data_IF_485447941813
#
_entry.id   IF_485447941813
#
_cell.length_a   1.000
_cell.length_b   1.000
_cell.length_c   1.000
_cell.angle_alpha   90.00
_cell.angle_beta   90.00
_cell.angle_gamma   90.00
#
_symmetry.space_group_name_H-M   'P 1'
#
loop_
_entity.id
_entity.type
_entity.pdbx_description
1 polymer ?
#
# COMPACT_ATOMS: atom_id res chain seq x y z
N UNK A 1 26.78 -10.22 20.47
CA UNK A 1 28.41 -10.03 19.91
C UNK A 1 27.86 -10.02 18.30
N UNK A 2 28.45 -9.48 17.42
CA UNK A 2 28.00 -9.92 16.09
C UNK A 2 29.33 -10.24 16.07
N UNK A 3 30.34 -10.44 15.98
CA UNK A 3 31.33 -11.10 16.00
C UNK A 3 31.41 -12.61 15.87
N UNK A 4 30.37 -13.17 16.74
CA UNK A 4 30.19 -14.46 17.41
C UNK A 4 29.06 -14.94 16.36
N UNK A 5 27.82 -13.99 15.75
CA UNK A 5 27.40 -13.90 14.97
C UNK A 5 28.30 -14.51 13.22
N UNK A 6 29.23 -13.77 12.84
CA UNK A 6 29.60 -13.57 11.83
C UNK A 6 30.60 -15.20 11.77
N UNK A 7 31.46 -15.10 13.11
CA UNK A 7 31.97 -16.57 12.71
C UNK A 7 30.86 -17.49 12.75
N UNK A 8 30.26 -18.11 13.67
CA UNK A 8 29.17 -18.97 13.70
C UNK A 8 28.96 -19.07 12.05
N UNK A 9 27.85 -18.12 11.22
CA UNK A 9 27.65 -18.10 10.10
C UNK A 9 28.84 -18.91 8.80
N UNK A 10 30.02 -17.88 8.86
CA UNK A 10 31.24 -18.66 8.35
C UNK A 10 31.36 -20.02 8.49
N UNK A 11 31.08 -20.72 10.15
CA UNK A 11 31.23 -22.00 10.10
C UNK A 11 30.53 -23.08 9.20
N UNK A 12 29.27 -22.42 9.60
CA UNK A 12 27.49 -22.99 8.65
C UNK A 12 27.79 -23.03 7.08
N UNK A 13 28.62 -22.17 6.69
CA UNK A 13 28.79 -21.83 4.90
C UNK A 13 30.00 -22.84 4.61
N UNK A 14 31.10 -23.30 5.45
CA UNK A 14 32.14 -24.29 4.95
C UNK A 14 31.46 -25.94 5.44
N UNK A 15 30.49 -25.88 5.84
CA UNK A 15 29.31 -27.02 6.48
C UNK A 15 29.11 -27.83 5.28
N UNK A 16 28.07 -26.71 5.13
CA UNK A 16 27.11 -26.96 4.02
C UNK A 16 27.30 -25.57 3.17
N UNK A 17 28.15 -25.73 2.12
CA UNK A 17 27.68 -24.62 0.80
C UNK A 17 27.02 -24.78 -0.13
N UNK A 18 26.57 -26.06 -0.14
CA UNK A 18 24.98 -26.24 -1.11
C UNK A 18 23.47 -25.51 -0.59
N UNK A 19 23.54 -25.66 0.55
CA UNK A 19 22.39 -25.34 0.98
C UNK A 19 22.21 -23.76 1.03
N UNK A 20 23.75 -23.07 1.13
CA UNK A 20 24.17 -21.36 1.14
C UNK A 20 23.35 -21.33 -0.23
N UNK A 21 24.08 -22.20 -1.25
CA UNK A 21 23.96 -21.39 -2.61
C UNK A 21 22.64 -21.61 -3.00
N UNK A 22 21.93 -22.51 -2.66
CA UNK A 22 20.57 -22.55 -3.73
C UNK A 22 19.62 -21.64 -2.12
N UNK A 23 19.82 -21.06 -0.97
CA UNK A 23 19.20 -19.77 -0.68
C UNK A 23 19.57 -18.79 -1.39
N UNK A 24 20.96 -18.87 -1.45
CA UNK A 24 21.34 -17.24 -2.54
C UNK A 24 20.77 -17.41 -3.49
N UNK A 25 20.51 -18.28 -4.71
CA UNK A 25 19.95 -18.29 -6.15
C UNK A 25 17.97 -18.33 -5.39
N UNK A 26 17.82 -18.69 -4.39
CA UNK A 26 15.89 -18.52 -4.19
C UNK A 26 15.65 -17.07 -3.30
N UNK A 27 16.68 -16.25 -2.96
CA UNK A 27 16.91 -15.46 -2.51
C UNK A 27 16.96 -14.17 -3.44
N UNK A 28 17.93 -14.74 -4.50
CA UNK A 28 17.74 -13.71 -5.88
C UNK A 28 16.38 -13.55 -6.60
N UNK A 29 15.77 -14.93 -6.24
CA UNK A 29 14.28 -14.68 -6.74
C UNK A 29 13.57 -13.85 -6.21
N UNK A 30 13.56 -13.39 -5.24
CA UNK A 30 12.93 -12.30 -3.97
C UNK A 30 13.32 -10.96 -3.99
N UNK A 31 14.24 -10.57 -5.39
CA UNK A 31 14.91 -9.10 -5.24
C UNK A 31 13.29 -8.52 -5.79
N UNK A 32 13.32 -7.34 -4.78
CA UNK A 32 12.29 -6.24 -5.35
C UNK A 32 12.42 -4.59 -4.81
N UNK A 33 11.82 -3.84 -5.16
CA UNK A 33 12.06 -2.41 -4.63
C UNK A 33 10.45 -2.16 -3.77
N UNK A 34 10.87 -1.25 -2.47
CA UNK A 34 9.49 -0.95 -1.95
C UNK A 34 9.61 0.06 -1.51
N UNK A 35 8.17 0.81 -1.41
CA UNK A 35 8.39 2.19 -1.09
C UNK A 35 7.48 1.94 0.47
N UNK A 36 7.67 2.91 1.99
CA UNK A 36 7.16 3.08 2.80
C UNK A 36 6.89 4.67 3.20
N UNK A 37 6.02 5.00 3.74
CA UNK A 37 5.87 6.62 4.24
C UNK A 37 6.87 6.99 5.49
N UNK A 38 7.32 7.80 5.60
CA UNK A 38 7.96 8.13 6.96
C UNK A 38 7.72 9.48 7.54
N UNK A 39 7.62 9.88 8.62
CA UNK A 39 7.53 10.98 9.23
C UNK A 39 8.16 12.34 8.22
N UNK A 40 7.46 13.29 8.32
CA UNK A 40 7.91 14.52 7.73
C UNK A 40 8.32 14.87 6.46
N UNK A 41 7.40 14.16 5.39
CA UNK A 41 7.13 14.37 3.92
C UNK A 41 8.38 13.51 3.43
N UNK A 42 9.22 12.55 4.29
CA UNK A 42 9.73 11.84 3.70
C UNK A 42 9.30 10.41 3.39
N UNK A 43 10.18 9.32 2.57
CA UNK A 43 9.91 8.13 2.47
C UNK A 43 10.93 7.14 2.58
N UNK A 44 10.57 5.88 2.95
CA UNK A 44 12.05 4.84 2.78
C UNK A 44 11.44 4.16 1.11
N UNK A 45 12.31 3.98 1.04
CA UNK A 45 12.93 3.08 -0.69
C UNK A 45 13.37 2.22 -0.05
N UNK A 46 13.70 1.19 0.19
CA UNK A 46 13.97 -0.09 -0.11
C UNK A 46 14.17 -1.12 -1.18
N UNK A 47 15.57 -1.46 -1.30
CA UNK A 47 15.86 -2.19 -2.58
C UNK A 47 16.41 -3.43 -1.86
N UNK A 48 15.99 -4.85 -2.00
CA UNK A 48 16.21 -6.29 -1.72
C UNK A 48 17.09 -6.43 -3.33
N UNK A 49 18.47 -6.36 -3.00
CA UNK A 49 19.07 -6.70 -4.18
C UNK A 49 20.43 -7.83 -3.87
N UNK A 50 20.87 -8.52 -5.00
CA UNK A 50 22.06 -9.68 -4.80
C UNK A 50 23.08 -8.36 -4.26
N UNK A 51 24.07 -9.09 -3.47
CA UNK A 51 25.22 -8.37 -2.99
C UNK A 51 25.94 -7.66 -3.52
N UNK A 52 26.33 -8.50 -4.54
CA UNK A 52 27.26 -7.63 -6.07
C UNK A 52 26.57 -6.51 -6.39
N UNK A 53 25.20 -6.28 -6.81
CA UNK A 53 24.44 -5.29 -7.29
C UNK A 53 24.38 -4.03 -6.08
N UNK A 54 24.25 -4.20 -4.80
CA UNK A 54 23.75 -3.51 -3.62
C UNK A 54 24.83 -3.01 -3.22
N UNK A 55 26.70 -3.26 -3.42
CA UNK A 55 27.76 -2.99 -3.13
C UNK A 55 27.75 -1.90 -4.28
N UNK A 56 27.65 -2.84 -5.42
CA UNK A 56 28.48 -1.95 -6.37
C UNK A 56 27.25 -0.46 -6.38
N UNK A 57 25.87 -0.47 -6.30
CA UNK A 57 25.38 1.07 -6.05
C UNK A 57 25.88 1.77 -5.17
N UNK A 58 25.59 0.96 -4.00
CA UNK A 58 26.40 1.90 -2.91
C UNK A 58 27.48 2.58 -3.06
N UNK A 59 28.73 1.81 -3.77
CA UNK A 59 29.96 2.40 -3.85
C UNK A 59 30.38 3.28 -4.54
N UNK A 60 29.12 3.13 -6.07
CA UNK A 60 28.91 4.00 -7.12
C UNK A 60 28.50 5.29 -6.51
N UNK A 61 27.54 5.52 -5.38
CA UNK A 61 26.84 6.71 -5.22
C UNK A 61 28.12 7.64 -4.34
N UNK A 62 28.45 6.58 -3.33
CA UNK A 62 29.76 7.03 -2.44
C UNK A 62 30.55 7.86 -3.32
N UNK A 63 31.14 7.16 -4.41
CA UNK A 63 32.69 7.37 -4.95
C UNK A 63 31.74 9.32 -5.78
N UNK A 64 30.40 9.70 -5.88
CA UNK A 64 29.96 10.59 -6.96
C UNK A 64 30.43 11.69 -5.91
N UNK A 65 29.29 11.40 -4.36
CA UNK A 65 29.43 12.09 -3.26
C UNK A 65 30.88 12.63 -2.80
N UNK A 66 31.69 11.21 -2.76
CA UNK A 66 33.07 12.24 -2.43
C UNK A 66 33.84 12.72 -3.82
N UNK A 67 33.44 12.85 -4.71
CA UNK A 67 34.19 13.90 -6.02
C UNK A 67 33.25 14.84 -5.99
N UNK A 68 32.18 15.37 -5.63
CA UNK A 68 30.95 16.11 -5.49
C UNK A 68 31.43 17.34 -3.80
N UNK A 69 32.09 16.73 -3.29
CA UNK A 69 32.61 17.65 -2.10
C UNK A 69 33.70 17.77 -2.07
N UNK A 70 34.55 16.80 -2.93
CA UNK A 70 36.12 17.86 -3.25
C UNK A 70 36.14 18.92 -4.24
N UNK A 71 34.94 18.83 -5.35
CA UNK A 71 34.63 19.92 -6.10
C UNK A 71 34.30 21.23 -5.62
N UNK A 72 34.62 21.00 -3.71
CA UNK A 72 33.58 22.52 -3.23
C UNK A 72 32.15 22.63 -2.94
N UNK A 73 31.38 20.93 -3.21
CA UNK A 73 30.12 21.02 -2.52
C UNK A 73 29.86 21.06 -1.03
N UNK A 74 29.34 21.86 -0.32
CA UNK A 74 28.74 22.04 0.80
C UNK A 74 28.07 20.91 1.64
N UNK A 75 27.19 20.69 0.84
CA UNK A 75 26.77 19.00 1.31
C UNK A 75 27.24 18.41 1.68
N UNK A 76 26.26 17.17 2.71
CA UNK A 76 26.90 16.48 3.41
C UNK A 76 26.82 14.79 2.64
N UNK A 77 27.90 14.33 2.93
CA UNK A 77 27.85 12.73 1.70
C UNK A 77 26.80 11.92 1.99
N UNK A 78 25.90 12.13 3.03
CA UNK A 78 24.70 11.13 2.68
C UNK A 78 23.55 12.37 1.97
N UNK A 79 23.82 13.26 2.05
CA UNK A 79 22.47 14.16 0.89
C UNK A 79 23.12 13.93 -0.92
N UNK A 80 24.19 13.70 -0.62
CA UNK A 80 24.84 13.83 -2.28
C UNK A 80 24.14 12.73 -2.75
N UNK A 81 24.67 11.61 -1.50
CA UNK A 81 24.50 9.81 -2.02
C UNK A 81 22.73 10.17 -2.30
N UNK A 82 22.16 10.50 -1.37
CA UNK A 82 20.67 10.91 -1.75
C UNK A 82 19.90 11.37 -3.03
N UNK A 83 20.59 12.49 -3.19
CA UNK A 83 20.18 13.26 -4.25
C UNK A 83 20.64 12.48 -5.76
N UNK A 84 21.94 11.96 -5.88
CA UNK A 84 22.61 11.28 -7.21
C UNK A 84 21.85 10.04 -7.17
N UNK A 85 21.23 9.07 -5.47
CA UNK A 85 20.44 8.25 -6.11
C UNK A 85 19.13 8.62 -6.79
N UNK A 86 18.25 9.59 -6.48
CA UNK A 86 17.24 10.22 -7.23
C UNK A 86 17.75 10.38 -8.75
N UNK A 87 18.68 11.00 -9.04
CA UNK A 87 18.87 11.87 -10.25
C UNK A 87 19.15 10.59 -10.91
N UNK A 88 19.90 9.44 -10.57
CA UNK A 88 20.58 7.90 -11.94
C UNK A 88 18.81 7.55 -11.94
N UNK A 89 18.06 7.59 -10.73
CA UNK A 89 17.17 6.80 -11.02
C UNK A 89 15.55 7.74 -11.98
N UNK A 90 15.50 9.06 -12.19
CA UNK A 90 15.03 9.71 -12.77
C UNK A 90 15.25 10.54 -13.59
N UNK A 91 16.64 9.94 -13.94
CA UNK A 91 17.52 10.82 -14.94
C UNK A 91 18.08 12.72 -15.24
N UNK A 92 17.67 13.00 -14.22
CA UNK A 92 17.64 14.31 -13.90
C UNK A 92 18.31 14.74 -12.80
N UNK A 93 19.36 16.07 -12.81
CA UNK A 93 20.14 16.58 -11.58
C UNK A 93 18.89 17.41 -10.96
N UNK A 94 19.22 17.24 -10.06
CA UNK A 94 18.29 17.67 -8.25
C UNK A 94 16.79 17.65 -8.56
N UNK A 95 15.99 16.30 -9.10
CA UNK A 95 15.01 16.30 -8.93
C UNK A 95 14.02 14.91 -9.77
N UNK A 96 12.88 15.01 -9.72
CA UNK A 96 11.66 13.94 -10.59
C UNK A 96 11.61 14.71 -11.77
N UNK A 97 11.53 13.92 -12.76
CA UNK A 97 11.21 14.72 -14.22
C UNK A 97 10.25 12.96 -14.46
N UNK A 98 8.99 13.51 -15.39
CA UNK A 98 8.68 12.01 -16.31
C UNK A 98 7.33 11.57 -15.52
N UNK A 99 7.30 11.78 -13.98
CA UNK A 99 5.98 11.01 -13.62
C UNK A 99 5.05 12.14 -13.10
N UNK A 100 4.06 10.73 -13.54
CA UNK A 100 2.51 11.72 -12.99
C UNK A 100 2.63 11.49 -11.15
N UNK A 101 2.40 12.53 -10.66
CA UNK A 101 1.74 12.93 -9.40
C UNK A 101 0.95 13.12 -9.15
N UNK A 102 0.09 12.16 -9.02
CA UNK A 102 -1.46 12.38 -8.11
C UNK A 102 -1.43 12.67 -6.77
N UNK A 103 -2.46 14.22 -6.74
CA UNK A 103 -2.75 15.20 -5.47
C UNK A 103 -3.41 15.08 -5.01
N UNK A 104 -4.06 14.73 -3.84
CA UNK A 104 -5.62 14.98 -4.09
C UNK A 104 -5.75 16.15 -2.71
N UNK A 105 -6.37 17.53 -2.91
CA UNK A 105 -6.51 18.44 -1.67
C UNK A 105 -7.84 18.79 -1.50
N UNK A 106 -8.04 20.04 -1.01
CA UNK A 106 -9.25 20.79 -1.25
C UNK A 106 -8.68 22.10 -2.27
N UNK A 107 -9.74 22.56 -2.47
CA UNK A 107 -9.64 23.71 -3.10
C UNK A 107 -8.91 24.57 -2.25
N UNK A 108 -9.53 24.77 -1.30
CA UNK A 108 -9.26 25.94 0.10
C UNK A 108 -7.70 25.70 0.25
N UNK A 109 -7.02 24.52 0.10
CA UNK A 109 -5.57 24.22 0.44
C UNK A 109 -4.87 24.69 -0.69
N UNK A 110 -5.41 24.72 -1.86
CA UNK A 110 -4.43 25.01 -3.14
C UNK A 110 -5.15 26.64 -3.29
N UNK A 111 -5.82 26.71 -3.46
CA UNK A 111 -6.01 28.37 -3.57
C UNK A 111 -6.27 29.37 -2.55
N UNK A 112 -6.91 29.09 -1.40
CA UNK A 112 -6.95 30.17 -0.37
C UNK A 112 -5.78 29.74 0.98
N UNK A 113 -4.82 29.34 0.44
CA UNK A 113 -3.72 29.26 1.25
C UNK A 113 -4.19 28.11 2.80
N UNK A 114 -5.16 27.76 2.88
CA UNK A 114 -5.46 26.54 3.98
C UNK A 114 -4.72 25.83 4.48
N UNK A 115 -4.58 25.12 5.79
CA UNK A 115 -3.75 24.64 6.34
C UNK A 115 -4.02 22.96 6.17
N UNK A 116 -5.18 23.02 5.91
CA UNK A 116 -5.80 21.14 5.45
C UNK A 116 -5.02 20.49 4.98
N UNK A 117 -4.33 19.53 5.25
CA UNK A 117 -3.41 18.68 4.95
C UNK A 117 -3.97 17.60 3.44
N UNK A 118 -2.99 17.53 2.38
CA UNK A 118 -3.19 16.47 1.49
C UNK A 118 -3.18 15.40 1.51
N UNK A 119 -3.39 14.99 0.16
CA UNK A 119 -2.95 13.11 0.19
C UNK A 119 -2.23 12.61 -1.27
N UNK A 120 -1.19 11.64 -0.99
CA UNK A 120 -0.27 11.12 -1.82
C UNK A 120 -0.57 10.03 -2.50
N UNK A 121 -1.37 9.46 -3.03
CA UNK A 121 -1.66 7.96 -3.29
C UNK A 121 -0.53 7.14 -3.08
N UNK A 122 -0.50 6.40 -2.31
CA UNK A 122 0.75 5.38 -2.03
C UNK A 122 1.75 5.87 -0.96
N UNK A 123 1.54 7.11 -0.48
CA UNK A 123 2.20 8.07 0.61
C UNK A 123 1.55 8.22 1.64
N UNK A 124 0.07 8.33 1.71
CA UNK A 124 -0.67 8.96 2.64
C UNK A 124 -0.61 10.32 2.62
N UNK A 125 -0.86 11.09 4.23
CA UNK A 125 -1.26 12.50 4.38
C UNK A 125 -0.08 13.50 4.21
N UNK A 126 0.00 14.58 3.54
CA UNK A 126 0.83 15.66 3.24
C UNK A 126 0.52 16.50 4.06
N UNK A 127 1.52 17.03 4.60
CA UNK A 127 1.06 18.95 4.38
C UNK A 127 0.91 19.74 3.80
N UNK A 128 -0.18 20.72 3.54
CA UNK A 128 -0.67 22.05 2.56
C UNK A 128 0.85 22.67 2.56
N UNK A 129 1.48 22.85 3.30
CA UNK A 129 2.70 23.69 2.66
C UNK A 129 3.98 23.39 1.83
N UNK A 130 3.79 21.76 2.31
CA UNK A 130 5.09 21.11 1.30
C UNK A 130 4.28 20.95 0.05
N UNK A 131 3.27 20.51 0.09
CA UNK A 131 2.10 20.34 -1.46
C UNK A 131 2.16 21.72 -1.73
N UNK A 132 2.03 22.60 -1.51
CA UNK A 132 2.05 23.76 -2.26
C UNK A 132 3.61 24.44 -3.02
N UNK A 133 4.45 24.14 -2.35
CA UNK A 133 6.35 23.84 -2.94
C UNK A 133 6.11 23.41 -4.05
N UNK A 134 5.67 21.93 -3.46
CA UNK A 134 5.96 21.12 -4.66
C UNK A 134 5.50 21.39 -6.15
N UNK A 135 4.21 22.05 -5.81
CA UNK A 135 3.62 22.51 -7.17
C UNK A 135 4.26 23.95 -7.58
N UNK A 136 4.72 24.70 -7.04
CA UNK A 136 5.46 25.48 -7.96
C UNK A 136 6.59 25.22 -7.95
N UNK A 137 7.57 24.32 -7.56
CA UNK A 137 8.75 23.78 -7.80
C UNK A 137 8.67 22.84 -9.45
N UNK A 138 6.92 22.24 -9.68
CA UNK A 138 6.86 21.35 -10.92
C UNK A 138 5.71 22.17 -12.16
N UNK A 139 5.02 23.32 -10.75
CA UNK A 139 4.15 23.65 -12.01
C UNK A 139 3.63 24.51 -12.94
N UNK A 140 5.15 24.60 -13.88
CA UNK A 140 5.36 25.26 -14.96
C UNK A 140 4.64 25.04 -16.65
N UNK A 141 3.71 23.90 -16.43
CA UNK A 141 3.17 23.26 -17.54
C UNK A 141 1.83 22.90 -16.98
N UNK A 142 0.77 23.73 -17.28
CA UNK A 142 -0.58 22.96 -17.16
C UNK A 142 -1.06 22.36 -18.40
N UNK A 143 -1.65 21.22 -18.44
CA UNK A 143 -2.39 19.89 -19.68
C UNK A 143 -3.34 21.19 -20.16
N UNK A 144 -3.18 21.24 -21.54
CA UNK A 144 -3.74 21.77 -22.86
C UNK A 144 -4.94 20.57 -23.21
N UNK A 145 -5.94 21.05 -22.38
CA UNK A 145 -7.79 19.99 -23.02
C UNK A 145 -7.78 20.77 -24.00
N UNK A 146 -7.08 20.45 -25.52
CA UNK A 146 -7.68 20.65 -26.61
C UNK A 146 -7.52 19.12 -27.76
N UNK A 147 -8.37 18.19 -27.72
CA UNK A 147 -8.39 17.14 -28.66
C UNK A 147 -9.73 17.42 -29.56
N UNK A 148 -9.88 17.59 -30.59
CA UNK A 148 -11.12 17.49 -31.32
C UNK A 148 -12.03 18.75 -32.14
N UNK A 149 -11.76 19.23 -33.17
CA UNK A 149 -11.78 18.38 -34.35
C UNK A 149 -12.13 19.61 -35.44
N UNK A 150 -11.28 19.57 -36.79
CA UNK A 150 -12.26 19.75 -37.83
C UNK A 150 -11.94 21.28 -39.09
N UNK A 151 -11.01 20.12 -39.74
CA UNK A 151 -11.00 20.86 -41.32
C UNK A 151 -10.93 22.39 -41.42
N UNK A 152 -9.58 22.80 -42.41
CA UNK A 152 -9.71 23.66 -43.51
C UNK A 152 -8.26 23.58 -44.65
N UNK A 153 -8.46 24.08 -45.73
CA UNK A 153 -7.59 23.33 -46.98
C UNK A 153 -6.53 24.33 -47.45
N UNK A 154 -5.47 24.10 -47.69
CA UNK A 154 -4.15 24.46 -48.44
C UNK A 154 -4.16 26.29 -49.03
N UNK A 155 -3.07 26.87 -48.75
CA UNK A 155 -2.24 26.32 -49.89
C UNK A 155 -0.76 27.68 -49.45
N UNK A 156 0.18 26.97 -49.73
CA UNK A 156 1.49 27.73 -50.59
C UNK A 156 2.85 27.98 -49.42
N UNK A 157 4.26 27.41 -49.33
CA UNK A 157 5.34 28.06 -49.21
C UNK A 157 6.14 29.09 -50.36
N UNK A 158 7.03 29.15 -50.60
CA UNK A 158 8.13 28.70 -49.22
C UNK A 158 9.01 30.09 -49.53
N UNK A 159 10.22 30.14 -47.94
CA UNK A 159 11.54 30.19 -48.49
C UNK A 159 12.58 30.06 -47.60
N UNK A 160 13.58 29.41 -47.37
CA UNK A 160 14.97 29.32 -46.69
C UNK A 160 15.12 30.51 -46.36
N UNK A 161 16.69 30.68 -45.43
CA UNK A 161 16.96 29.12 -44.70
C UNK A 161 18.32 29.85 -43.74
N UNK A 162 18.12 30.03 -42.26
CA UNK A 162 19.90 30.38 -41.90
C UNK A 162 19.47 29.32 -40.68
N UNK A 163 21.21 28.30 -41.13
CA UNK A 163 20.88 27.36 -39.79
C UNK A 163 21.48 27.94 -38.73
N UNK A 164 21.93 27.59 -37.62
CA UNK A 164 22.42 27.20 -36.09
C UNK A 164 21.70 26.09 -35.63
N UNK A 165 22.70 24.70 -35.71
CA UNK A 165 22.79 23.45 -35.07
C UNK A 165 23.49 23.56 -34.01
N UNK A 166 22.27 23.57 -32.75
CA UNK A 166 22.54 23.16 -31.57
C UNK A 166 21.76 22.15 -31.13
N UNK A 167 21.04 21.22 -31.72
CA UNK A 167 20.22 19.98 -31.20
C UNK A 167 20.98 19.25 -30.84
N UNK A 168 21.30 19.06 -29.42
CA UNK A 168 21.26 17.86 -28.40
C UNK A 168 20.43 17.85 -27.25
N UNK A 169 19.44 17.57 -27.40
CA UNK A 169 18.03 16.87 -26.68
C UNK A 169 17.72 17.55 -25.66
N UNK A 170 17.60 18.72 -25.39
CA UNK A 170 17.00 19.55 -24.04
C UNK A 170 15.86 18.47 -24.15
N UNK A 171 15.52 17.04 -23.90
CA UNK A 171 13.96 16.73 -23.78
C UNK A 171 13.42 17.49 -22.40
N UNK A 172 12.78 18.49 -22.39
CA UNK A 172 12.12 19.27 -21.86
C UNK A 172 10.83 18.08 -20.67
N UNK A 173 11.29 16.92 -19.88
CA UNK A 173 10.79 16.13 -19.02
C UNK A 173 10.17 16.68 -18.80
N UNK A 174 8.67 17.38 -18.73
CA UNK A 174 7.48 17.72 -18.08
C UNK A 174 7.01 16.79 -16.73
N UNK A 175 7.49 17.20 -15.46
CA UNK A 175 6.72 16.18 -14.44
C UNK A 175 5.23 16.72 -14.77
N UNK A 176 4.05 16.48 -14.85
CA UNK A 176 3.02 16.47 -15.24
C UNK A 176 2.03 16.21 -13.64
N UNK A 177 1.62 17.21 -12.87
CA UNK A 177 0.94 16.92 -11.52
C UNK A 177 -0.65 16.87 -12.05
N UNK A 178 -1.12 15.54 -11.84
CA UNK A 178 -2.75 15.76 -12.13
C UNK A 178 -3.49 15.79 -10.57
N UNK A 179 -4.55 17.12 -10.95
CA UNK A 179 -4.97 17.77 -9.67
C UNK A 179 -6.56 16.92 -9.29
N UNK A 180 -6.70 16.28 -7.74
CA UNK A 180 -8.42 15.74 -7.56
C UNK A 180 -8.72 16.65 -6.58
N UNK A 181 -9.83 17.08 -6.62
CA UNK A 181 -10.06 18.42 -5.64
C UNK A 181 -11.41 17.90 -4.99
N UNK A 182 -11.72 17.39 -4.08
CA UNK A 182 -12.68 17.45 -3.21
C UNK A 182 -13.61 18.50 -2.71
N UNK A 183 -15.07 17.55 -2.86
CA UNK A 183 -15.61 18.66 -2.25
C UNK A 183 -15.86 18.97 -1.19
N UNK A 184 -16.06 19.97 -0.80
CA UNK A 184 -15.71 20.95 0.82
C UNK A 184 -16.82 20.06 1.75
N UNK A 185 -16.49 19.26 2.48
CA UNK A 185 -17.74 19.11 3.45
C UNK A 185 -17.61 17.56 3.60
N UNK A 186 -17.99 16.84 2.17
CA UNK A 186 -18.05 15.47 1.88
C UNK A 186 -16.65 14.76 1.62
N UNK A 187 -15.67 15.51 1.13
CA UNK A 187 -14.63 14.63 0.99
C UNK A 187 -14.59 13.66 -0.38
N UNK A 188 -15.69 13.94 -0.88
CA UNK A 188 -15.87 12.93 -2.31
C UNK A 188 -15.84 12.99 -3.47
N UNK A 189 -15.05 12.03 -3.94
CA UNK A 189 -14.66 12.40 -5.17
C UNK A 189 -15.96 12.65 -6.74
N UNK A 190 -15.97 13.23 -7.57
CA UNK A 190 -16.88 13.69 -8.42
C UNK A 190 -16.99 12.40 -9.69
N UNK A 191 -17.72 11.16 -9.86
CA UNK A 191 -17.00 10.21 -10.78
C UNK A 191 -17.53 9.71 -12.01
N UNK A 192 -17.28 9.09 -13.23
CA UNK A 192 -17.63 8.53 -13.98
C UNK A 192 -17.68 7.08 -14.42
N UNK A 193 -18.77 6.46 -14.63
CA UNK A 193 -19.08 4.99 -14.88
C UNK A 193 -19.02 4.36 -16.58
N UNK A 194 -18.44 3.41 -16.28
CA UNK A 194 -18.27 3.06 -17.74
C UNK A 194 -19.06 1.61 -17.80
N UNK A 195 -19.75 1.03 -19.09
CA UNK A 195 -20.32 0.21 -19.30
C UNK A 195 -18.88 -1.01 -19.96
N UNK A 196 -17.25 -1.09 -19.55
CA UNK A 196 -16.79 -2.05 -20.31
C UNK A 196 -16.34 -2.85 -19.16
N UNK A 197 -16.14 -4.13 -19.41
CA UNK A 197 -15.50 -4.66 -18.33
C UNK A 197 -14.08 -4.51 -17.49
N UNK A 198 -13.25 -3.86 -18.40
CA UNK A 198 -12.23 -3.56 -17.77
C UNK A 198 -12.57 -1.87 -17.47
N UNK A 199 -12.32 -1.56 -15.98
CA UNK A 199 -12.39 -0.13 -15.63
C UNK A 199 -11.25 0.91 -16.53
N UNK A 200 -11.94 2.19 -16.87
CA UNK A 200 -10.69 2.87 -17.86
C UNK A 200 -9.91 3.60 -16.89
N UNK A 201 -9.03 3.94 -17.76
CA UNK A 201 -7.81 4.72 -17.19
C UNK A 201 -8.30 5.85 -16.34
N UNK A 202 -9.21 6.59 -16.31
CA UNK A 202 -9.44 7.28 -15.37
C UNK A 202 -10.55 6.74 -14.34
N UNK A 203 -11.18 5.52 -14.38
CA UNK A 203 -11.79 5.25 -12.96
C UNK A 203 -11.00 4.24 -12.52
N UNK A 204 -9.45 4.20 -13.15
CA UNK A 204 -8.72 3.01 -12.21
C UNK A 204 -8.44 4.28 -11.27
N UNK A 205 -8.11 5.35 -11.80
CA UNK A 205 -6.94 6.17 -11.18
C UNK A 205 -7.82 6.71 -10.04
N UNK A 206 -9.07 6.71 -9.98
CA UNK A 206 -9.92 7.24 -9.19
C UNK A 206 -10.24 6.18 -8.39
N UNK A 207 -9.97 5.15 -8.36
CA UNK A 207 -10.26 4.05 -7.26
C UNK A 207 -9.26 4.11 -6.74
N UNK A 208 -7.62 3.92 -6.96
CA UNK A 208 -6.63 3.92 -6.33
C UNK A 208 -6.20 4.95 -5.61
N UNK A 209 -6.81 6.24 -5.77
CA UNK A 209 -7.06 7.58 -5.40
C UNK A 209 -7.81 7.34 -4.26
N UNK A 210 -9.05 7.10 -4.17
CA UNK A 210 -9.79 6.59 -3.21
C UNK A 210 -9.79 5.94 -1.97
N UNK A 211 -8.79 4.57 -2.79
CA UNK A 211 -8.34 3.34 -1.67
C UNK A 211 -7.22 3.29 -0.93
N UNK A 212 -6.69 3.88 -1.74
CA UNK A 212 -4.82 3.91 -1.32
C UNK A 212 -4.21 2.78 -0.88
N UNK A 213 -4.67 1.91 -0.03
CA UNK A 213 -4.23 0.38 0.08
C UNK A 213 -5.32 -0.62 -0.11
N UNK A 214 -5.01 -1.86 -0.11
CA UNK A 214 -5.83 -2.91 -0.22
C UNK A 214 -7.22 -2.74 0.79
N UNK A 215 -8.10 -2.78 0.03
CA UNK A 215 -9.51 -2.61 0.56
C UNK A 215 -10.20 -4.28 1.51
N UNK A 216 -8.73 -5.23 1.41
CA UNK A 216 -9.38 -6.22 2.07
C UNK A 216 -8.97 -5.87 3.59
N UNK A 217 -9.95 -5.87 4.62
CA UNK A 217 -9.91 -6.05 6.02
C UNK A 217 -8.21 -6.43 6.62
N UNK A 218 -7.93 -5.21 7.09
CA UNK A 218 -6.87 -5.95 8.19
C UNK A 218 -5.47 -5.42 6.76
N UNK A 219 -5.67 -5.61 5.93
CA UNK A 219 -4.49 -5.48 4.80
C UNK A 219 -3.85 -4.30 4.56
N UNK A 220 -2.93 -3.87 5.02
CA UNK A 220 -2.08 -2.51 4.13
C UNK A 220 -1.40 -2.52 3.05
N UNK A 221 -1.35 -3.55 2.37
CA UNK A 221 -0.75 -3.59 0.94
C UNK A 221 -1.26 -2.69 -0.01
N UNK A 222 0.01 -2.29 -0.64
CA UNK A 222 -0.49 -1.53 -1.71
C UNK A 222 -1.27 -2.56 -2.85
N UNK A 223 -2.30 -1.31 -3.70
CA UNK A 223 -3.16 -2.02 -4.67
C UNK A 223 -2.21 -1.85 -5.49
N UNK A 224 -2.37 -3.22 -6.50
CA UNK A 224 -2.02 -3.99 -7.14
C UNK A 224 -2.90 -4.43 -8.43
N UNK A 225 -4.17 -4.69 -7.88
CA UNK A 225 -5.16 -5.42 -9.31
C UNK A 225 -6.83 -4.19 -8.59
N UNK A 226 -7.39 -3.83 -9.22
CA UNK A 226 -8.71 -2.94 -9.26
C UNK A 226 -9.36 -4.21 -10.23
N UNK A 227 -10.79 -4.31 -9.06
CA UNK A 227 -11.52 -5.43 -9.24
C UNK A 227 -12.70 -5.22 -8.90
N UNK A 228 -13.81 -5.65 -9.11
CA UNK A 228 -15.56 -5.11 -8.78
C UNK A 228 -15.53 -6.14 -7.30
N UNK A 229 -16.66 -5.17 -6.33
CA UNK A 229 -16.97 -6.04 -5.74
C UNK A 229 -18.06 -6.92 -5.46
N UNK A 230 -18.61 -6.65 -6.06
CA UNK A 230 -19.87 -7.62 -6.85
C UNK A 230 -19.06 -8.35 -8.55
N UNK A 231 -18.84 -9.46 -8.30
CA UNK A 231 -17.91 -9.85 -9.78
C UNK A 231 -18.70 -9.24 -11.15
N UNK A 232 -18.07 -8.82 -11.82
CA UNK A 232 -18.46 -8.38 -13.31
C UNK A 232 -19.42 -10.21 -13.81
N UNK A 233 -18.56 -11.08 -13.99
CA UNK A 233 -19.76 -12.14 -14.04
C UNK A 233 -20.77 -12.60 -13.26
N UNK A 234 -21.19 -12.17 -12.22
CA UNK A 234 -22.60 -11.73 -11.36
C UNK A 234 -23.41 -10.40 -11.28
N UNK A 235 -23.26 -9.96 -12.56
CA UNK A 235 -23.69 -8.59 -13.19
C UNK A 235 -23.09 -7.63 -12.07
N UNK A 236 -22.05 -7.33 -11.96
CA UNK A 236 -21.76 -6.20 -10.96
C UNK A 236 -21.00 -5.12 -12.30
N UNK A 237 -21.44 -3.97 -12.09
CA UNK A 237 -21.64 -2.69 -13.39
C UNK A 237 -19.98 -2.16 -12.68
N UNK A 238 -19.67 -1.84 -13.93
CA UNK A 238 -18.26 -1.21 -13.47
C UNK A 238 -18.23 0.29 -13.55
N UNK A 239 -18.91 0.31 -12.12
CA UNK A 239 -18.84 2.08 -11.41
C UNK A 239 -17.92 2.16 -10.27
N UNK A 240 -17.93 3.65 -10.41
CA UNK A 240 -16.54 3.43 -8.68
C UNK A 240 -17.38 3.05 -7.81
N UNK A 241 -18.76 2.92 -7.61
CA UNK A 241 -19.45 2.61 -6.07
C UNK A 241 -19.09 0.54 -6.18
N UNK A 242 -18.77 0.22 -7.24
CA UNK A 242 -18.76 -1.35 -7.77
C UNK A 242 -17.15 -1.49 -7.71
N UNK A 243 -16.41 -0.67 -7.62
CA UNK A 243 -14.62 -1.24 -8.00
C UNK A 243 -14.09 -0.89 -6.36
N UNK A 244 -12.83 -1.86 -6.47
CA UNK A 244 -11.84 -1.46 -4.89
C UNK A 244 -10.42 -1.73 -5.40
N UNK A 245 -9.86 -0.79 -4.77
CA UNK A 245 -8.42 -1.44 -4.71
C UNK A 245 -8.06 -2.65 -4.34
N UNK A 246 -7.02 -3.66 -4.58
CA UNK A 246 -6.64 -5.25 -3.83
C UNK A 246 -5.34 -5.62 -3.98
N UNK A 247 -4.45 -5.69 -3.08
CA UNK A 247 -2.95 -6.51 -3.40
C UNK A 247 -3.55 -7.68 -4.03
N UNK A 248 -2.65 -8.27 -4.97
CA UNK A 248 -2.48 -9.57 -5.59
C UNK A 248 -3.34 -10.58 -4.61
N UNK A 249 -2.42 -10.67 -3.76
CA UNK A 249 -2.71 -11.84 -2.70
C UNK A 249 -4.22 -12.49 -2.39
N UNK A 250 -5.32 -10.56 -1.85
CA UNK A 250 -6.24 -10.38 -1.58
C UNK A 250 -7.16 -10.78 -2.60
N UNK A 251 -6.74 -10.47 -3.66
CA UNK A 251 -7.87 -10.26 -5.10
C UNK A 251 -8.12 -12.00 -5.58
N UNK A 252 -6.82 -12.94 -5.70
CA UNK A 252 -7.14 -14.28 -5.75
C UNK A 252 -7.97 -14.66 -4.97
N UNK A 253 -7.64 -14.19 -3.34
CA UNK A 253 -8.42 -14.90 -2.05
C UNK A 253 -9.86 -14.87 -2.33
N UNK A 254 -10.35 -13.23 -2.67
CA UNK A 254 -11.74 -13.33 -2.73
C UNK A 254 -12.25 -14.10 -3.81
N UNK A 255 -11.94 -14.52 -4.45
CA UNK A 255 -12.29 -15.38 -5.98
C UNK A 255 -12.80 -16.93 -5.30
N UNK A 256 -11.85 -16.96 -4.08
CA UNK A 256 -12.65 -18.66 -3.46
C UNK A 256 -13.54 -18.98 -3.16
N UNK A 257 -14.34 -19.76 -3.10
CA UNK A 257 -15.45 -20.32 -2.77
C UNK A 257 -15.83 -19.71 -1.21
N UNK A 258 -16.59 -19.15 -0.96
CA UNK A 258 -17.69 -18.90 0.41
C UNK A 258 -16.90 -17.70 0.89
N UNK A 259 -16.12 -16.72 0.20
CA UNK A 259 -16.05 -15.24 0.21
C UNK A 259 -17.17 -14.80 -0.97
N UNK A 260 -17.55 -13.40 -0.27
CA UNK A 260 -18.44 -12.00 -1.03
C UNK A 260 -18.09 -11.10 -0.55
N UNK A 261 -18.60 -10.28 -1.19
CA UNK A 261 -18.23 -9.01 -1.14
C UNK A 261 -19.44 -7.98 -1.70
N UNK A 262 -19.78 -6.93 -0.96
CA UNK A 262 -21.03 -5.94 -1.18
C UNK A 262 -20.73 -4.57 -1.29
N UNK A 263 -21.14 -3.61 -1.99
CA UNK A 263 -20.86 -2.82 -1.68
C UNK A 263 -21.71 -1.66 -0.56
N UNK A 264 -21.46 -1.15 0.50
CA UNK A 264 -22.61 -0.84 1.18
C UNK A 264 -23.11 0.91 1.18
N UNK A 265 -24.11 1.55 1.22
CA UNK A 265 -24.71 2.59 0.99
C UNK A 265 -24.17 3.45 2.26
N UNK A 266 -23.18 5.02 1.90
CA UNK A 266 -22.97 5.42 2.67
C UNK A 266 -22.25 6.87 2.46
N UNK A 267 -21.67 7.94 3.39
CA UNK A 267 -21.66 8.92 2.76
C UNK A 267 -20.00 8.78 2.52
N UNK A 268 -19.40 7.51 2.52
CA UNK A 268 -17.94 7.26 2.28
C UNK A 268 -18.22 5.95 1.70
N UNK A 269 -17.47 5.63 0.52
CA UNK A 269 -17.18 3.85 0.07
C UNK A 269 -16.73 3.33 1.02
N UNK A 270 -17.89 2.24 1.64
CA UNK A 270 -17.56 1.50 2.39
C UNK A 270 -18.19 -0.26 1.46
N UNK A 271 -17.25 -1.32 1.47
CA UNK A 271 -17.65 -2.28 1.13
C UNK A 271 -17.72 -3.40 2.41
N UNK A 272 -18.24 -4.61 2.53
CA UNK A 272 -18.40 -5.88 3.61
C UNK A 272 -18.35 -6.34 2.76
N UNK A 273 -17.37 -7.45 3.23
CA UNK A 273 -16.70 -8.64 3.46
C UNK A 273 -17.08 -9.52 3.91
N UNK A 274 -17.41 -10.93 3.20
CA UNK A 274 -18.18 -12.44 3.89
C UNK A 274 -17.10 -13.50 4.13
N UNK A 275 -16.55 -13.63 4.76
CA UNK A 275 -15.87 -14.80 4.74
C UNK A 275 -16.17 -16.19 4.80
N UNK A 276 -15.45 -17.20 4.62
CA UNK A 276 -15.79 -18.87 4.39
C UNK A 276 -16.64 -18.96 5.58
N UNK A 277 -16.57 -18.41 6.64
CA UNK A 277 -16.30 -19.08 7.88
C UNK A 277 -17.77 -18.14 8.77
N UNK A 278 -18.52 -17.15 7.63
CA UNK A 278 -19.66 -16.50 7.78
C UNK A 278 -19.46 -15.18 8.59
N UNK A 279 -17.88 -14.98 9.12
CA UNK A 279 -17.88 -13.66 9.77
C UNK A 279 -17.85 -12.52 8.47
N UNK A 280 -18.66 -11.39 8.91
CA UNK A 280 -18.78 -10.07 8.00
C UNK A 280 -17.74 -9.14 8.50
N UNK A 281 -16.96 -8.34 7.76
CA UNK A 281 -15.89 -7.26 7.85
C UNK A 281 -16.13 -5.97 7.19
N UNK A 282 -16.60 -4.96 7.68
CA UNK A 282 -16.65 -3.36 6.94
C UNK A 282 -15.39 -2.89 6.42
N UNK A 283 -14.92 -2.33 5.76
CA UNK A 283 -13.77 -1.52 5.27
C UNK A 283 -14.37 -0.75 4.30
N UNK A 284 -14.19 0.70 4.91
CA UNK A 284 -14.28 1.91 4.70
C UNK A 284 -13.16 2.41 4.34
N UNK A 285 -13.43 3.47 2.82
CA UNK A 285 -12.12 3.94 2.29
C UNK A 285 -11.65 4.91 3.54
N UNK A 286 -9.75 5.09 3.57
CA UNK A 286 -9.55 5.89 4.23
C UNK A 286 -10.19 7.76 3.81
N UNK A 287 -10.32 8.34 4.69
CA UNK A 287 -10.59 9.90 4.82
C UNK A 287 -10.33 10.51 3.89
N UNK A 288 -10.42 11.15 2.99
CA UNK A 288 -10.27 12.29 1.96
C UNK A 288 -9.53 13.61 2.59
N UNK A 289 -8.56 14.30 2.47
CA UNK A 289 -8.51 15.81 3.13
C UNK A 289 -10.06 16.36 2.47
N UNK A 290 -10.20 16.98 3.36
CA UNK A 290 -11.98 17.80 3.17
C UNK A 290 -12.82 16.75 4.12
N UNK A 291 -12.92 16.05 4.33
CA UNK A 291 -13.44 15.15 5.14
C UNK A 291 -13.94 15.42 6.35
N UNK A 292 -15.26 15.80 7.02
CA UNK A 292 -15.57 16.15 8.44
C UNK A 292 -14.96 15.13 9.22
N UNK A 293 -14.34 15.07 10.14
CA UNK A 293 -14.22 13.94 10.84
C UNK A 293 -15.15 13.55 12.22
N UNK A 294 -16.24 14.65 12.03
CA UNK A 294 -17.03 14.97 13.16
C UNK A 294 -18.44 14.22 13.16
N UNK A 295 -18.34 13.20 12.27
CA UNK A 295 -19.41 12.37 11.59
C UNK A 295 -19.91 11.06 13.16
N UNK A 296 -20.14 11.33 14.11
CA UNK A 296 -20.43 10.85 15.15
C UNK A 296 -21.07 10.01 15.09
N UNK A 297 -21.08 8.29 14.96
CA UNK A 297 -21.87 7.61 14.95
C UNK A 297 -23.36 7.84 15.33
N UNK A 298 -23.93 7.96 14.75
CA UNK A 298 -25.85 8.27 14.59
C UNK A 298 -26.17 7.23 15.47
N UNK A 299 -26.44 7.57 16.94
CA UNK A 299 -27.26 6.73 17.73
C UNK A 299 -28.46 6.32 17.16
N UNK A 300 -28.34 4.66 16.98
CA UNK A 300 -29.72 4.04 16.85
C UNK A 300 -30.91 4.63 17.41
N UNK A 301 -31.98 4.80 16.57
CA UNK A 301 -33.15 5.54 16.63
C UNK A 301 -33.80 5.22 17.88
N UNK A 302 -34.50 6.03 18.82
CA UNK A 302 -35.06 5.02 20.13
C UNK A 302 -35.89 4.36 19.99
N UNK A 303 -36.94 3.84 18.73
CA UNK A 303 -38.01 3.07 18.07
C UNK A 303 -37.39 1.52 18.18
N UNK A 304 -35.73 1.31 17.99
CA UNK A 304 -35.24 -0.24 18.08
C UNK A 304 -35.02 -0.66 19.69
N UNK A 305 -35.62 0.36 21.06
CA UNK A 305 -35.54 -0.13 22.18
C UNK A 305 -36.58 -0.96 22.58
N UNK A 306 -37.56 -1.85 22.04
CA UNK A 306 -38.71 -2.36 22.41
C UNK A 306 -38.36 -4.30 21.80
N UNK A 307 -37.63 -4.33 21.12
CA UNK A 307 -37.38 -6.05 21.22
C UNK A 307 -35.44 -6.39 21.59
N UNK A 308 -35.11 -5.93 22.90
CA UNK A 308 -34.31 -6.65 23.16
C UNK A 308 -34.44 -7.47 24.42
N UNK A 309 -33.82 -8.92 23.88
CA UNK A 309 -33.25 -9.82 24.79
C UNK A 309 -33.15 -9.44 26.20
N UNK A 310 -33.74 -10.18 27.05
CA UNK A 310 -33.77 -9.68 28.95
C UNK A 310 -31.92 -9.63 29.28
N UNK A 311 -30.85 -8.96 29.64
CA UNK A 311 -29.57 -9.36 29.96
C UNK A 311 -28.89 -10.54 30.25
N UNK A 312 -28.54 -11.35 29.59
CA UNK A 312 -27.87 -12.70 30.45
C UNK A 312 -26.76 -12.18 31.64
N UNK A 313 -27.40 -13.35 32.69
CA UNK A 313 -26.88 -13.12 34.18
C UNK A 313 -24.97 -13.11 33.69
N UNK A 314 -24.27 -13.04 34.48
CA UNK A 314 -23.01 -12.18 34.63
C UNK A 314 -22.35 -13.66 34.93
N UNK A 315 -21.22 -13.88 33.73
CA UNK A 315 -20.10 -14.98 33.65
C UNK A 315 -19.72 -15.76 35.08
N UNK A 316 -20.60 -16.17 35.81
CA UNK A 316 -20.20 -17.65 36.91
C UNK A 316 -19.65 -18.61 36.60
N UNK A 317 -19.21 -18.94 34.79
CA UNK A 317 -19.49 -20.13 34.18
C UNK A 317 -17.77 -20.46 33.86
N UNK A 318 -16.78 -19.52 34.39
CA UNK A 318 -15.33 -19.76 34.02
C UNK A 318 -14.86 -20.75 35.18
N UNK A 319 -15.14 -20.25 37.00
CA UNK A 319 -14.63 -21.20 37.78
C UNK A 319 -15.03 -22.08 37.84
N UNK A 320 -16.49 -22.57 37.97
CA UNK A 320 -17.06 -23.91 37.52
C UNK A 320 -16.67 -25.30 36.75
N UNK A 321 -16.00 -24.72 35.60
CA UNK A 321 -15.25 -25.37 34.85
C UNK A 321 -13.99 -25.45 34.73
N UNK A 322 -13.48 -24.70 35.62
CA UNK A 322 -12.08 -25.10 35.81
C UNK A 322 -11.72 -25.98 37.03
N UNK A 323 -12.86 -26.04 38.00
CA UNK A 323 -13.09 -27.31 39.25
C UNK A 323 -13.43 -28.50 39.00
N UNK A 324 -13.93 -28.58 37.72
CA UNK A 324 -14.99 -29.67 37.14
C UNK A 324 -13.51 -30.51 36.98
N UNK A 325 -12.96 -29.68 35.91
CA UNK A 325 -11.86 -30.48 35.21
C UNK A 325 -10.66 -31.09 36.03
N UNK A 326 -10.46 -30.00 37.55
CA UNK A 326 -9.57 -30.87 38.22
C UNK A 326 -9.82 -31.52 39.00
N UNK A 327 -10.90 -31.79 39.52
CA UNK A 327 -11.55 -32.98 40.00
C UNK A 327 -11.73 -34.39 39.58
N UNK A 328 -11.62 -34.29 38.06
CA UNK A 328 -11.44 -35.33 36.70
C UNK A 328 -10.23 -35.80 36.90
N UNK A 329 -9.13 -34.97 36.70
CA UNK A 329 -8.10 -35.34 36.75
C UNK A 329 -6.84 -35.62 38.15
N UNK A 330 -7.79 -35.47 39.27
CA UNK A 330 -7.16 -36.15 40.50
C UNK A 330 -8.05 -37.57 39.89
N UNK A 331 -9.09 -38.12 40.07
CA UNK A 331 -9.90 -39.22 39.93
C UNK A 331 -9.22 -40.54 38.65
N UNK A 332 -8.47 -39.75 37.65
CA UNK A 332 -7.46 -40.28 36.82
C UNK A 332 -6.25 -40.65 36.95
N UNK A 333 -5.63 -39.95 37.95
CA UNK A 333 -4.38 -39.78 38.61
C UNK A 333 -4.74 -41.07 40.12
N UNK A 334 -5.85 -41.38 40.46
CA UNK A 334 -5.75 -42.31 41.61
C UNK A 334 -6.14 -43.89 41.52
N UNK A 335 -6.39 -43.89 40.01
CA UNK A 335 -6.85 -45.61 39.18
C UNK A 335 -5.59 -45.76 38.43
N UNK A 336 -4.03 -44.84 38.26
CA UNK A 336 -3.50 -45.14 37.68
C UNK A 336 -2.33 -45.91 38.64
N UNK A 337 -2.43 -46.10 39.90
CA UNK A 337 -1.19 -46.22 41.09
C UNK A 337 -2.57 -47.52 42.07
N UNK A 338 -2.86 -47.93 40.99
CA UNK A 338 -3.80 -49.17 41.85
C UNK A 338 -3.75 -50.77 40.95
N UNK A 339 -2.52 -50.38 39.72
CA UNK A 339 -2.54 -51.52 38.87
C UNK A 339 -1.21 -51.65 38.53
N UNK A 340 0.03 -51.51 39.64
CA UNK A 340 1.06 -51.95 39.69
C UNK A 340 1.80 -52.76 40.86
N UNK A 341 1.75 -53.59 40.91
CA UNK A 341 1.63 -54.55 42.06
C UNK A 341 0.94 -56.59 42.43
N UNK A 342 1.56 -56.81 41.53
CA UNK A 342 1.91 -58.40 42.36
C UNK A 342 2.65 -59.42 40.95
N UNK A 343 3.47 -60.08 40.29
CA UNK A 343 3.85 -60.99 39.90
C UNK A 343 5.02 -61.58 40.54
N UNK A 344 4.61 -62.84 40.65
CA UNK A 344 5.93 -63.80 41.44
C UNK A 344 6.18 -64.99 41.09
N UNK A 345 8.23 -64.86 41.13
CA UNK A 345 9.09 -65.18 40.39
C UNK A 345 8.40 -67.12 40.83
N UNK A 346 8.18 -67.82 39.78
CA UNK A 346 8.80 -69.09 39.99
C UNK A 346 9.79 -69.58 39.26
N UNK A 347 10.64 -70.42 40.11
CA UNK A 347 11.59 -70.77 39.92
C UNK A 347 11.36 -72.40 39.36
N UNK A 348 12.40 -73.01 38.29
CA UNK A 348 12.73 -74.46 38.65
C UNK A 348 12.30 -75.39 37.04
N UNK A 349 13.42 -75.79 36.75
CA UNK A 349 13.53 -77.20 35.18
C UNK A 349 13.23 -76.94 33.79
N UNK A 350 14.42 -77.11 33.08
CA UNK A 350 15.43 -78.56 33.07
C UNK A 350 16.27 -77.91 32.25
#
# INVERSE_FOLDING_TARGET
DRAVVAAARTAAYRRDPRSVTQRAAHAETERHVSLRPAPDTMCYLTAILPVSQGVAVHAALTRHADAARAGGDTRSRDQLKADTLVERITGKAGGISGIEIQLIMTDRTLFQADSEPARLPGYGTVPAGWTRSLLKDFGGAAPDTSADGGSGDSTSGPKAGSTDASSADERAFTTWLRRLYTAPGSGELVAMDSRARLFPAGLRRFIQARDDTCRTPYCDAPIRHLDHIVPWHDGGTTSLSNGAGLCEACNHTKESPGWSAQPRPGPRHTLQLTTPTGHSYDSTAPPLPGTSVTARRQPRSEDDKITADPPKPPLQSRELRHRAKLRHRAKLGHRANVMVGACPAAQSAA
#
